data_IF_954090794258
#
_entry.id   IF_954090794258
#
_cell.length_a   1.000
_cell.length_b   1.000
_cell.length_c   1.000
_cell.angle_alpha   90.00
_cell.angle_beta   90.00
_cell.angle_gamma   90.00
#
_symmetry.space_group_name_H-M   'P 1'
#
loop_
_entity.id
_entity.type
_entity.pdbx_description
1 polymer ?
#
# COMPACT_ATOMS: atom_id res chain seq x y z
N UNK A 1 1.38 -7.77 -9.29
CA UNK A 1 0.97 -6.81 -9.84
C UNK A 1 1.72 -5.86 -9.04
N UNK A 2 2.54 -4.83 -10.09
CA UNK A 2 3.54 -3.89 -9.11
C UNK A 2 2.76 -2.58 -8.88
N UNK A 3 3.63 -2.10 -7.53
CA UNK A 3 2.77 -0.88 -6.87
C UNK A 3 2.69 -0.03 -7.61
N UNK A 4 3.09 0.50 -8.75
CA UNK A 4 3.34 2.16 -9.86
C UNK A 4 1.87 2.19 -10.07
N UNK A 5 0.57 1.17 -10.20
CA UNK A 5 -0.46 1.68 -10.31
C UNK A 5 -1.30 2.21 -9.22
N UNK A 6 -0.99 3.35 -8.71
CA UNK A 6 -1.26 4.05 -7.33
C UNK A 6 -1.62 4.68 -8.18
N UNK A 7 -3.01 5.69 -8.48
CA UNK A 7 -3.28 6.68 -8.77
C UNK A 7 -3.35 7.56 -7.42
N UNK A 8 -2.65 9.13 -6.78
CA UNK A 8 -3.30 9.78 -5.94
C UNK A 8 -3.64 10.91 -6.27
N UNK A 9 -5.39 10.75 -5.64
CA UNK A 9 -6.43 11.52 -5.75
C UNK A 9 -6.64 12.64 -4.71
N UNK A 10 -6.34 13.91 -3.94
CA UNK A 10 -6.16 14.92 -3.10
C UNK A 10 -7.44 14.93 -2.45
N UNK A 11 -8.67 14.79 -3.02
CA UNK A 11 -9.83 15.37 -2.69
C UNK A 11 -10.97 14.50 -2.16
N UNK A 12 -10.25 13.40 -2.18
CA UNK A 12 -11.17 12.19 -1.80
C UNK A 12 -10.33 11.17 -1.22
N UNK A 13 -11.12 10.91 0.39
CA UNK A 13 -10.67 9.83 1.36
C UNK A 13 -9.82 8.92 0.83
N UNK A 14 -8.83 8.35 0.99
CA UNK A 14 -7.67 7.30 0.22
C UNK A 14 -8.19 6.31 -0.23
N UNK A 15 -8.56 6.03 -1.61
CA UNK A 15 -9.16 5.30 -2.67
C UNK A 15 -8.51 4.86 -3.13
N UNK A 16 -6.97 4.05 -2.86
CA UNK A 16 -6.43 3.51 -3.45
C UNK A 16 -7.23 2.45 -4.93
N UNK A 17 -7.42 2.61 -5.90
CA UNK A 17 -7.70 1.51 -6.98
C UNK A 17 -6.94 0.66 -7.38
N UNK A 18 -7.20 -0.63 -6.47
CA UNK A 18 -6.61 -1.76 -7.29
C UNK A 18 -7.25 -2.81 -7.38
N UNK A 19 -7.06 -3.36 -9.12
CA UNK A 19 -7.72 -3.79 -10.12
C UNK A 19 -9.10 -3.49 -10.55
N UNK A 20 -9.12 -2.21 -10.89
CA UNK A 20 -10.55 -1.02 -10.18
C UNK A 20 -11.32 -1.67 -9.07
N UNK A 21 -10.77 -2.55 -8.30
CA UNK A 21 -11.78 -2.26 -6.57
C UNK A 21 -10.93 -1.08 -6.06
N UNK A 22 -11.38 -0.18 -5.07
CA UNK A 22 -11.69 0.75 -4.12
C UNK A 22 -10.89 -0.10 -2.86
N UNK A 23 -9.96 0.23 -2.72
CA UNK A 23 -9.38 -0.08 -1.19
C UNK A 23 -8.95 1.31 -0.25
N UNK A 24 -10.35 0.78 0.87
CA UNK A 24 -10.53 1.84 1.76
C UNK A 24 -9.08 2.87 2.84
N UNK A 25 -9.02 3.48 3.68
CA UNK A 25 -8.37 3.81 4.80
C UNK A 25 -9.66 2.97 5.54
N UNK A 26 -8.37 2.04 6.75
CA UNK A 26 -9.00 1.89 8.05
C UNK A 26 -8.64 2.05 8.56
N UNK A 27 -7.32 1.92 9.06
CA UNK A 27 -6.65 2.75 10.50
C UNK A 27 -5.17 3.11 10.50
N UNK A 28 -4.41 3.60 11.32
CA UNK A 28 -3.24 3.57 11.89
C UNK A 28 -2.90 1.98 12.29
N UNK A 29 -1.60 1.91 11.85
CA UNK A 29 -0.64 0.71 12.69
C UNK A 29 0.35 1.15 12.92
N UNK A 30 0.92 0.58 13.93
CA UNK A 30 2.35 0.54 14.83
C UNK A 30 3.04 -0.44 14.32
N UNK A 31 4.35 -0.57 14.02
CA UNK A 31 5.23 -1.66 14.31
C UNK A 31 6.54 -1.35 14.59
N UNK A 32 6.91 -2.13 15.40
CA UNK A 32 8.11 -1.89 16.26
C UNK A 32 9.06 -3.21 15.63
N UNK A 33 10.55 -2.69 14.83
CA UNK A 33 11.22 -3.77 14.28
C UNK A 33 12.05 -4.31 15.65
N UNK A 34 12.80 -5.54 15.42
CA UNK A 34 14.02 -6.03 16.63
C UNK A 34 15.24 -4.88 16.56
N UNK A 35 14.88 -3.78 16.09
CA UNK A 35 16.12 -2.75 16.59
C UNK A 35 15.48 -1.56 17.74
N UNK A 36 14.01 -1.80 17.87
CA UNK A 36 13.55 -0.61 18.31
C UNK A 36 12.43 0.48 17.83
N UNK A 37 13.31 0.54 16.49
CA UNK A 37 12.59 1.47 15.77
C UNK A 37 11.07 1.55 15.75
N UNK A 38 10.25 2.48 15.87
CA UNK A 38 8.22 2.09 15.39
C UNK A 38 8.30 2.93 14.12
N UNK A 39 7.72 2.16 13.44
CA UNK A 39 7.33 2.45 11.94
C UNK A 39 5.61 2.74 12.04
N UNK A 40 5.25 4.08 11.46
CA UNK A 40 3.89 4.53 11.29
C UNK A 40 3.85 3.35 9.91
N UNK A 41 2.43 3.25 9.96
CA UNK A 41 1.56 2.48 8.72
C UNK A 41 -0.13 3.21 8.85
N UNK A 42 -0.54 3.90 7.52
CA UNK A 42 -1.68 3.62 7.10
C UNK A 42 -2.09 2.14 6.77
N UNK A 43 -3.06 1.48 7.10
CA UNK A 43 -3.77 0.73 6.62
C UNK A 43 -4.79 0.82 5.69
N UNK A 44 -4.86 -0.22 4.14
CA UNK A 44 -5.88 0.06 3.83
C UNK A 44 -6.32 -1.51 3.49
N UNK A 45 -7.91 -1.34 3.19
CA UNK A 45 -8.23 -2.64 2.86
C UNK A 45 -9.27 -2.68 1.92
N UNK A 46 -9.21 -3.43 0.96
CA UNK A 46 -10.27 -3.84 -0.14
C UNK A 46 -11.75 -3.68 0.43
N UNK A 47 -12.54 -3.26 -0.39
CA UNK A 47 -13.69 -3.66 -0.24
C UNK A 47 -14.49 -5.26 -0.05
N UNK A 48 -14.16 -5.11 -1.39
CA UNK A 48 -14.25 -7.34 -1.26
C UNK A 48 -13.03 -7.84 -2.54
N UNK A 49 -12.57 -9.35 -1.82
CA UNK A 49 -11.55 -9.51 -2.95
C UNK A 49 -12.38 -11.03 -3.22
N UNK A 50 -13.38 -11.24 -2.39
CA UNK A 50 -14.12 -13.03 -2.93
C UNK A 50 -13.86 -13.18 -4.46
N UNK A 51 -14.61 -12.45 -5.09
CA UNK A 51 -14.80 -12.90 -6.61
C UNK A 51 -14.22 -12.17 -7.87
N UNK A 52 -12.60 -11.96 -6.87
CA UNK A 52 -11.29 -11.10 -8.14
C UNK A 52 -11.12 -12.23 -8.73
N UNK A 53 -10.89 -12.68 -10.12
CA UNK A 53 -10.36 -13.47 -10.68
C UNK A 53 -8.67 -13.16 -11.00
N UNK A 54 -7.97 -12.44 -10.65
CA UNK A 54 -6.91 -11.65 -10.48
C UNK A 54 -6.04 -12.13 -8.83
N UNK A 55 -7.16 -12.57 -7.68
CA UNK A 55 -6.88 -12.91 -6.50
C UNK A 55 -5.62 -13.23 -6.44
N UNK A 56 -5.55 -14.53 -6.99
CA UNK A 56 -3.92 -15.15 -6.68
C UNK A 56 -2.62 -14.57 -7.58
N UNK A 57 -2.74 -13.46 -8.35
CA UNK A 57 -1.92 -12.75 -8.22
C UNK A 57 -1.87 -11.25 -7.69
N UNK A 58 -2.99 -11.38 -6.75
CA UNK A 58 -2.73 -10.01 -6.31
C UNK A 58 -2.88 -9.88 -4.28
N UNK A 59 -3.19 -11.14 -3.82
CA UNK A 59 -3.20 -11.29 -2.91
C UNK A 59 -2.71 -12.82 -2.20
N UNK A 60 -1.83 -12.83 -0.94
CA UNK A 60 -1.52 -14.44 -0.62
C UNK A 60 -2.51 -14.32 0.33
N UNK A 61 -3.30 -13.50 0.99
CA UNK A 61 -4.38 -13.71 2.15
C UNK A 61 -5.59 -14.98 2.09
N UNK A 62 -5.35 -16.18 2.59
CA UNK A 62 -6.57 -16.97 2.89
C UNK A 62 -7.94 -16.60 1.50
N UNK A 63 -8.48 -17.73 1.35
CA UNK A 63 -9.83 -17.51 0.35
C UNK A 63 -10.70 -16.87 1.75
N UNK A 64 -11.53 -15.73 1.43
CA UNK A 64 -12.75 -15.38 2.04
C UNK A 64 -11.57 -14.46 2.58
N UNK A 65 -11.00 -13.60 2.68
CA UNK A 65 -10.07 -12.66 3.49
C UNK A 65 -10.17 -11.44 2.18
N UNK A 66 -9.85 -10.03 2.73
CA UNK A 66 -9.96 -8.94 1.56
C UNK A 66 -8.27 -8.65 1.87
N UNK A 67 -7.61 -8.35 0.85
CA UNK A 67 -6.56 -7.67 0.67
C UNK A 67 -6.24 -6.67 1.79
N UNK A 68 -5.15 -6.61 2.45
CA UNK A 68 -4.61 -5.47 3.21
C UNK A 68 -3.50 -5.07 2.29
N UNK A 69 -3.06 -3.32 2.69
CA UNK A 69 -2.13 -2.60 2.65
C UNK A 69 -1.48 -1.89 3.40
N UNK A 70 -0.42 -2.01 3.86
CA UNK A 70 0.08 -1.40 4.83
C UNK A 70 1.12 -0.06 3.85
N UNK A 71 0.70 1.10 4.30
CA UNK A 71 1.42 2.20 3.54
C UNK A 71 2.48 3.13 4.97
N UNK A 72 3.63 2.76 4.03
CA UNK A 72 4.76 3.95 4.90
C UNK A 72 4.84 5.08 4.39
N UNK A 73 4.43 6.54 4.29
CA UNK A 73 4.90 7.16 3.65
C UNK A 73 6.15 8.10 3.99
N UNK A 74 6.83 8.25 5.33
CA UNK A 74 8.42 8.25 5.38
C UNK A 74 9.20 7.58 4.58
N UNK A 75 8.86 5.89 4.43
CA UNK A 75 9.52 5.02 3.53
C UNK A 75 9.45 5.56 1.78
N UNK A 76 8.28 5.96 1.55
CA UNK A 76 8.01 6.34 0.24
C UNK A 76 8.75 7.12 -0.20
N UNK A 77 8.83 8.74 0.77
CA UNK A 77 9.49 9.31 0.61
C UNK A 77 10.82 9.42 0.97
N UNK A 78 11.75 8.79 1.42
CA UNK A 78 12.86 7.93 1.37
C UNK A 78 13.51 7.93 -0.23
N UNK A 79 12.11 6.05 -0.21
CA UNK A 79 13.13 5.88 -2.09
C UNK A 79 13.26 6.96 -2.73
N UNK A 80 12.10 7.51 -2.48
CA UNK A 80 11.68 8.73 -3.52
C UNK A 80 12.98 9.54 -3.60
N UNK A 81 13.76 9.64 -2.46
CA UNK A 81 14.86 10.84 -2.75
C UNK A 81 15.99 10.20 -3.05
N UNK A 82 16.00 8.93 -2.58
CA UNK A 82 16.68 7.95 -3.00
C UNK A 82 17.13 7.47 -4.47
N UNK A 83 15.99 7.26 -5.01
CA UNK A 83 15.67 7.54 -6.42
C UNK A 83 16.61 8.43 -7.31
N UNK A 84 16.09 9.79 -6.80
CA UNK A 84 16.55 11.01 -7.13
C UNK A 84 17.57 11.16 -7.18
N UNK A 85 18.27 10.98 -6.00
CA UNK A 85 20.14 10.83 -6.02
C UNK A 85 20.48 10.51 -6.89
N UNK A 86 20.18 8.87 -6.85
CA UNK A 86 20.88 8.17 -8.27
C UNK A 86 21.21 8.40 -9.31
N UNK A 87 19.69 9.23 -9.75
CA UNK A 87 19.33 9.73 -11.37
C UNK A 87 20.20 11.09 -11.14
N UNK A 88 20.25 11.67 -10.39
CA UNK A 88 21.32 13.22 -10.43
C UNK A 88 22.67 12.74 -10.58
N UNK A 89 23.07 11.56 -10.43
CA UNK A 89 24.22 11.09 -10.22
C UNK A 89 25.15 10.69 -11.56
N UNK A 90 23.75 10.51 -13.02
CA UNK A 90 24.06 10.24 -14.06
C UNK A 90 23.90 11.08 -15.24
#
# INVERSE_FOLDING_TARGET
MHRDHWEYRAMDYFSVFLNQRKVNFQRYAYRTDRYGYVRDFKVYECEDCSDCPLRAACTTAQSGKNRKIYYNPVWEELKNRARRSLASEI
#
